data_IF_020971667345
#
_entry.id   IF_020971667345
#
_cell.length_a   1.000
_cell.length_b   1.000
_cell.length_c   1.000
_cell.angle_alpha   90.00
_cell.angle_beta   90.00
_cell.angle_gamma   90.00
#
_symmetry.space_group_name_H-M   'P 1'
#
loop_
_entity.id
_entity.type
_entity.pdbx_description
1 polymer ?
#
# COMPACT_ATOMS: atom_id res chain seq x y z
N UNK A 1 -0.95 -17.28 -8.59
CA UNK A 1 0.46 -17.99 -8.27
C UNK A 1 0.97 -18.92 -7.23
N UNK A 2 1.04 -17.80 -6.24
CA UNK A 2 1.39 -18.31 -4.75
C UNK A 2 0.50 -18.89 -3.62
N UNK A 3 -0.55 -18.62 -3.97
CA UNK A 3 -1.74 -18.52 -2.80
C UNK A 3 -1.46 -19.73 -1.79
N UNK A 4 -1.35 -21.36 -2.72
CA UNK A 4 -0.77 -22.14 -1.53
C UNK A 4 0.37 -22.19 -0.97
N UNK A 5 1.24 -20.88 -0.88
CA UNK A 5 2.12 -20.79 -0.18
C UNK A 5 1.82 -20.67 0.91
N UNK A 6 1.20 -20.94 1.87
CA UNK A 6 1.18 -20.34 2.91
C UNK A 6 1.99 -20.68 4.00
N UNK A 7 2.05 -20.55 5.71
CA UNK A 7 2.57 -21.15 6.48
C UNK A 7 2.31 -22.85 7.01
N UNK A 8 1.49 -23.38 6.81
CA UNK A 8 1.04 -24.45 6.83
C UNK A 8 1.49 -25.24 6.26
N UNK A 9 1.51 -25.11 4.85
CA UNK A 9 1.55 -25.59 3.66
C UNK A 9 3.64 -25.59 3.55
N UNK A 10 3.78 -24.45 3.57
CA UNK A 10 5.71 -24.75 3.48
C UNK A 10 6.07 -25.15 4.66
N UNK A 11 5.74 -25.62 6.13
CA UNK A 11 6.09 -26.39 7.48
C UNK A 11 5.62 -27.21 7.12
N UNK A 12 4.95 -27.81 6.57
CA UNK A 12 4.41 -29.52 5.81
C UNK A 12 5.55 -29.20 5.10
N UNK A 13 6.11 -29.26 4.06
CA UNK A 13 6.59 -29.17 2.96
C UNK A 13 7.88 -29.53 3.65
N UNK A 14 8.54 -28.39 4.46
CA UNK A 14 9.95 -28.75 4.90
C UNK A 14 10.23 -29.88 6.27
N UNK A 15 8.56 -30.01 6.79
CA UNK A 15 8.78 -31.58 7.79
C UNK A 15 9.02 -32.89 6.91
N UNK A 16 8.54 -32.38 6.04
CA UNK A 16 8.47 -34.27 5.15
C UNK A 16 9.52 -34.30 4.94
N UNK A 17 10.35 -33.37 4.42
CA UNK A 17 12.13 -33.72 3.62
C UNK A 17 12.42 -33.77 5.00
N UNK A 18 12.72 -34.06 5.82
CA UNK A 18 12.96 -34.12 7.38
C UNK A 18 12.56 -35.71 8.49
N UNK A 19 13.70 -36.67 8.05
CA UNK A 19 13.04 -38.05 8.06
C UNK A 19 13.99 -38.82 9.43
N UNK A 20 15.19 -38.32 9.47
CA UNK A 20 15.60 -38.60 10.45
C UNK A 20 15.59 -38.13 12.39
N UNK A 21 14.67 -37.49 12.44
CA UNK A 21 14.50 -36.56 13.54
C UNK A 21 13.10 -36.41 13.95
N UNK A 22 12.63 -36.64 15.24
CA UNK A 22 11.66 -36.22 15.88
C UNK A 22 10.72 -34.85 15.12
N UNK A 23 9.55 -35.07 14.75
CA UNK A 23 8.88 -33.63 13.99
C UNK A 23 7.88 -33.08 14.74
N UNK A 24 6.87 -34.35 15.49
CA UNK A 24 5.97 -34.07 16.42
C UNK A 24 5.62 -32.48 16.80
N UNK A 25 4.74 -32.25 16.57
CA UNK A 25 4.17 -30.73 17.58
C UNK A 25 5.12 -30.39 18.70
N UNK A 26 5.49 -29.20 19.40
CA UNK A 26 6.58 -29.45 20.28
C UNK A 26 7.76 -30.01 20.38
N UNK A 27 8.07 -30.62 19.20
CA UNK A 27 9.58 -30.81 18.76
C UNK A 27 10.28 -29.92 18.89
N UNK A 28 11.68 -29.84 19.02
CA UNK A 28 12.98 -29.06 18.90
C UNK A 28 12.75 -28.63 17.88
N UNK A 29 12.58 -29.43 16.67
CA UNK A 29 12.90 -29.13 14.69
C UNK A 29 11.23 -28.44 14.44
N UNK A 30 10.18 -29.00 14.71
CA UNK A 30 9.06 -28.53 14.65
C UNK A 30 8.96 -26.72 15.24
N UNK A 31 9.65 -26.27 16.65
CA UNK A 31 10.00 -25.42 17.06
C UNK A 31 10.56 -24.28 16.20
N UNK A 32 11.70 -25.20 15.93
CA UNK A 32 12.60 -24.06 15.09
C UNK A 32 12.30 -23.61 13.58
N UNK A 33 11.46 -24.57 13.32
CA UNK A 33 11.16 -24.49 11.76
C UNK A 33 10.16 -23.63 11.59
N UNK A 34 9.11 -23.44 12.09
CA UNK A 34 7.59 -23.20 12.13
C UNK A 34 8.00 -21.09 12.10
N UNK A 35 8.93 -20.03 12.74
CA UNK A 35 9.45 -19.16 12.66
C UNK A 35 10.17 -19.09 11.16
N UNK A 36 10.69 -19.76 10.70
CA UNK A 36 11.42 -20.32 9.18
C UNK A 36 10.24 -20.03 8.45
N UNK A 37 9.16 -20.99 8.25
CA UNK A 37 8.14 -21.10 7.35
C UNK A 37 7.20 -20.30 7.67
N UNK A 38 7.09 -19.39 8.28
CA UNK A 38 6.28 -18.27 8.33
C UNK A 38 7.40 -17.17 7.71
N UNK A 39 8.66 -16.82 7.94
CA UNK A 39 9.10 -15.72 7.06
C UNK A 39 8.98 -15.87 5.42
N UNK A 40 9.32 -17.08 5.29
CA UNK A 40 9.28 -17.88 3.65
C UNK A 40 7.67 -17.47 3.24
N UNK A 41 6.39 -17.89 4.09
CA UNK A 41 5.14 -17.49 3.55
C UNK A 41 5.27 -16.04 3.62
N UNK A 42 5.52 -15.15 4.32
CA UNK A 42 5.76 -13.97 4.07
C UNK A 42 6.22 -13.23 2.37
N UNK A 43 7.36 -13.81 2.72
CA UNK A 43 8.20 -13.59 1.20
C UNK A 43 7.49 -13.94 0.04
N UNK A 44 6.70 -15.06 0.13
CA UNK A 44 5.98 -15.25 -1.07
C UNK A 44 4.64 -14.30 -1.31
N UNK A 45 3.93 -13.85 0.13
CA UNK A 45 2.89 -12.95 -0.03
C UNK A 45 3.48 -11.95 -0.94
N UNK A 46 4.43 -11.49 -0.74
CA UNK A 46 5.13 -10.07 -1.40
C UNK A 46 5.06 -10.16 -2.64
N UNK A 47 5.56 -11.39 -2.99
CA UNK A 47 6.07 -12.06 -4.46
C UNK A 47 4.75 -11.57 -4.55
N UNK A 48 3.83 -12.34 -4.78
CA UNK A 48 1.71 -11.74 -5.08
C UNK A 48 1.58 -10.24 -5.54
N UNK A 49 2.32 -9.00 -4.82
CA UNK A 49 2.27 -8.30 -4.29
C UNK A 49 2.98 -7.57 -5.61
N UNK A 50 4.74 -8.12 -5.67
CA UNK A 50 5.50 -7.56 -6.83
C UNK A 50 4.51 -8.27 -8.13
N UNK A 51 4.08 -9.14 -8.32
CA UNK A 51 3.43 -9.75 -9.66
C UNK A 51 2.16 -8.37 -9.93
N UNK A 52 1.62 -8.43 -8.97
CA UNK A 52 0.23 -7.19 -9.29
C UNK A 52 0.49 -6.26 -9.95
N UNK A 53 1.64 -5.61 -9.14
CA UNK A 53 2.26 -4.21 -9.13
C UNK A 53 3.24 -4.11 -10.63
N UNK A 54 3.42 -5.59 -11.36
CA UNK A 54 4.13 -5.45 -12.49
C UNK A 54 2.64 -5.11 -13.76
N UNK A 55 1.49 -5.62 -13.87
CA UNK A 55 -0.05 -5.58 -14.28
C UNK A 55 -0.29 -4.12 -13.96
N UNK A 56 -0.20 -3.40 -15.36
CA UNK A 56 -1.42 -1.49 -15.24
C UNK A 56 -2.85 -1.84 -14.15
N UNK A 57 -3.59 -2.96 -14.65
CA UNK A 57 -4.84 -3.25 -14.24
C UNK A 57 -5.06 -3.34 -13.04
N UNK A 58 -3.63 -3.88 -12.21
CA UNK A 58 -3.50 -4.51 -10.78
C UNK A 58 -3.15 -3.50 -9.76
N UNK A 59 -1.64 -2.46 -10.64
CA UNK A 59 -1.47 -1.78 -9.94
C UNK A 59 -1.88 -1.03 -9.05
N UNK A 60 -1.33 -0.10 -7.90
CA UNK A 60 -1.45 0.88 -7.11
C UNK A 60 -1.08 1.72 -6.68
N UNK A 61 -1.26 3.16 -6.63
CA UNK A 61 -1.20 4.18 -5.84
C UNK A 61 0.35 4.62 -6.29
N UNK A 62 1.77 4.98 -5.32
CA UNK A 62 2.91 5.05 -6.49
C UNK A 62 3.32 4.24 -7.35
N UNK A 63 3.38 3.02 -7.45
CA UNK A 63 3.20 2.46 -8.61
C UNK A 63 2.97 2.29 -9.53
N UNK A 64 1.14 2.30 -9.67
CA UNK A 64 0.26 3.11 -10.89
C UNK A 64 0.90 4.30 -11.51
N UNK A 65 1.07 5.16 -10.62
CA UNK A 65 2.08 6.31 -11.03
C UNK A 65 3.61 6.33 -11.50
N UNK A 66 4.43 5.40 -11.49
CA UNK A 66 5.49 5.48 -11.83
C UNK A 66 5.37 4.65 -12.85
N UNK A 67 3.97 3.72 -13.33
CA UNK A 67 3.84 3.12 -14.67
C UNK A 67 2.97 4.05 -15.79
N UNK A 68 2.30 4.65 -15.37
CA UNK A 68 1.76 5.70 -15.94
C UNK A 68 2.64 6.86 -16.70
N UNK A 69 4.29 7.36 -16.17
CA UNK A 69 5.30 8.11 -16.31
C UNK A 69 5.73 7.48 -17.22
N UNK A 70 5.94 6.20 -17.51
CA UNK A 70 6.32 5.44 -18.54
C UNK A 70 5.86 5.55 -19.97
N UNK A 71 4.42 5.94 -19.61
CA UNK A 71 3.76 6.64 -21.06
C UNK A 71 3.55 8.01 -20.78
N UNK A 72 4.36 8.48 -19.99
CA UNK A 72 4.55 9.91 -20.29
C UNK A 72 3.42 10.80 -19.86
N UNK A 73 2.37 10.00 -19.05
CA UNK A 73 1.31 10.61 -18.32
C UNK A 73 1.77 10.50 -16.46
N UNK A 74 1.53 12.30 -16.32
CA UNK A 74 1.92 12.55 -14.87
C UNK A 74 0.52 12.79 -13.98
N UNK A 75 0.52 12.24 -12.72
CA UNK A 75 -0.53 12.25 -12.00
C UNK A 75 -0.64 13.79 -11.73
N UNK A 76 -1.71 14.68 -12.04
CA UNK A 76 -2.14 16.13 -11.46
C UNK A 76 -2.52 16.44 -10.40
N UNK A 77 -1.76 16.73 -9.96
CA UNK A 77 -1.40 17.27 -8.18
C UNK A 77 -3.22 18.08 -7.66
N UNK A 78 -3.05 18.10 -6.62
CA UNK A 78 -4.33 18.91 -6.30
C UNK A 78 -4.01 20.53 -6.14
N UNK A 79 -4.57 21.16 -6.41
CA UNK A 79 -4.31 22.67 -6.75
C UNK A 79 -5.42 23.38 -5.46
N UNK A 80 -5.32 24.59 -5.69
CA UNK A 80 -6.48 25.24 -4.56
C UNK A 80 -7.58 25.45 -5.51
N UNK A 81 -8.65 25.60 -4.82
CA UNK A 81 -9.75 26.06 -5.79
C UNK A 81 -9.94 27.24 -5.79
N UNK A 82 -9.98 27.85 -7.12
CA UNK A 82 -10.33 28.92 -7.35
C UNK A 82 -12.12 29.38 -7.65
N UNK A 83 -12.47 30.80 -7.05
CA UNK A 83 -13.76 30.92 -6.71
C UNK A 83 -13.87 32.42 -7.10
N UNK A 84 -14.96 33.54 -7.26
CA UNK A 84 -15.22 34.51 -7.12
C UNK A 84 -16.05 34.53 -5.83
N UNK A 85 -15.99 35.69 -5.60
CA UNK A 85 -17.44 35.85 -4.06
C UNK A 85 -17.32 37.70 -4.53
N UNK A 86 -18.30 38.22 -4.34
CA UNK A 86 -18.53 39.63 -4.17
C UNK A 86 -18.68 40.03 -3.19
N UNK A 87 -18.25 41.07 -2.34
CA UNK A 87 -18.23 41.73 -1.17
C UNK A 87 -18.70 43.29 -1.02
N UNK A 88 -20.21 43.02 -0.31
CA UNK A 88 -20.65 44.45 0.08
C UNK A 88 -20.00 45.59 1.61
N UNK A 89 -19.93 46.39 1.33
CA UNK A 89 -19.38 47.06 2.38
C UNK A 89 -19.16 48.53 2.27
N UNK A 90 -18.77 49.43 3.07
CA UNK A 90 -18.86 50.83 2.99
C UNK A 90 -17.44 51.36 1.93
N UNK A 91 -18.33 52.93 1.35
CA UNK A 91 -17.35 53.15 0.34
C UNK A 91 -15.69 53.61 0.51
N UNK A 92 -14.89 53.35 -0.36
CA UNK A 92 -13.61 53.36 0.28
C UNK A 92 -12.82 52.60 1.11
N UNK A 93 -13.57 51.42 1.03
CA UNK A 93 -13.34 49.69 2.04
C UNK A 93 -12.04 49.71 0.89
N UNK A 94 -10.57 49.23 1.22
CA UNK A 94 -9.82 48.56 0.57
C UNK A 94 -9.79 46.80 1.00
N UNK A 95 -9.70 45.99 0.09
CA UNK A 95 -9.29 44.73 0.68
C UNK A 95 -7.99 44.12 0.01
N UNK A 96 -7.42 44.18 1.07
CA UNK A 96 -5.67 43.71 0.99
C UNK A 96 -5.56 42.29 -0.07
N UNK A 97 -5.24 42.08 -0.46
CA UNK A 97 -4.35 40.53 -0.94
C UNK A 97 -4.16 39.71 0.15
N UNK A 98 -4.78 38.46 -0.08
CA UNK A 98 -4.43 37.20 1.03
C UNK A 98 -5.73 37.70 2.20
N UNK A 99 -7.00 38.53 2.27
CA UNK A 99 -7.69 38.31 3.03
C UNK A 99 -8.82 37.28 3.06
N UNK A 100 -8.29 36.40 4.33
CA UNK A 100 -9.17 35.39 4.51
C UNK A 100 -10.45 35.40 4.67
N UNK A 101 -11.47 34.07 3.73
CA UNK A 101 -12.92 34.24 3.04
C UNK A 101 -12.82 33.23 4.03
N UNK A 102 -14.61 32.74 4.95
CA UNK A 102 -14.68 31.51 5.12
C UNK A 102 -16.38 31.26 4.81
N UNK A 103 -16.71 30.20 4.55
CA UNK A 103 -18.12 29.83 4.72
C UNK A 103 -18.53 29.38 6.22
N UNK A 104 -19.98 29.46 6.93
CA UNK A 104 -20.50 29.08 7.56
C UNK A 104 -20.13 27.72 8.50
N UNK A 105 -19.99 26.48 6.93
CA UNK A 105 -18.99 25.54 7.91
C UNK A 105 -17.69 25.79 8.00
N UNK A 106 -17.29 26.07 9.08
CA UNK A 106 -15.98 25.77 9.81
C UNK A 106 -14.43 25.70 8.86
N UNK A 107 -13.56 26.35 9.35
CA UNK A 107 -12.08 25.91 9.04
C UNK A 107 -12.27 24.20 9.04
#
# INVERSE_FOLDING_TARGET
MYENKTYDTIKANILENITTVNKNEGSFVNETISPVALEIGTVYREFEKILAIMFLEDTWGEYLDKKALEFGIERKKGTYGEGKITITGNDNTVIPVGTLVSTNSNL
#
